data_IF_860438508417
#
_entry.id   IF_860438508417
#
_cell.length_a   1.000
_cell.length_b   1.000
_cell.length_c   1.000
_cell.angle_alpha   90.00
_cell.angle_beta   90.00
_cell.angle_gamma   90.00
#
_symmetry.space_group_name_H-M   'P 1'
#
loop_
_entity.id
_entity.type
_entity.pdbx_description
1 polymer ?
#
# COMPACT_ATOMS: atom_id res chain seq x y z
N UNK A 1 -28.86 13.09 -0.30
CA UNK A 1 -27.66 12.26 0.01
C UNK A 1 -27.87 12.22 1.73
N UNK A 2 -28.04 10.95 2.30
CA UNK A 2 -27.63 11.29 3.39
C UNK A 2 -26.30 11.40 4.25
N UNK A 3 -26.32 12.42 5.37
CA UNK A 3 -24.98 12.94 6.02
C UNK A 3 -23.69 11.30 5.81
N UNK A 4 -24.59 10.31 6.44
CA UNK A 4 -23.88 9.04 6.28
C UNK A 4 -23.68 8.32 5.40
N UNK A 5 -24.20 8.48 4.00
CA UNK A 5 -23.72 8.11 2.47
C UNK A 5 -22.64 9.13 1.89
N UNK A 6 -22.29 9.92 2.37
CA UNK A 6 -21.41 11.23 1.98
C UNK A 6 -20.09 10.79 2.48
N UNK A 7 -20.14 10.28 3.96
CA UNK A 7 -19.15 10.11 4.97
C UNK A 7 -18.65 8.58 4.19
N UNK A 8 -19.36 7.71 3.94
CA UNK A 8 -19.16 6.03 3.21
C UNK A 8 -18.47 6.87 1.77
N UNK A 9 -18.98 7.33 0.78
CA UNK A 9 -17.83 7.62 -0.40
C UNK A 9 -16.70 7.86 -0.18
N UNK A 10 -16.50 9.17 0.91
CA UNK A 10 -15.37 9.32 1.54
C UNK A 10 -14.18 8.60 1.45
N UNK A 11 -15.02 7.70 2.67
CA UNK A 11 -14.18 6.60 2.96
C UNK A 11 -13.27 5.41 1.61
N UNK A 12 -14.45 4.98 0.66
CA UNK A 12 -14.40 4.67 -0.41
C UNK A 12 -13.10 5.29 -1.02
N UNK A 13 -13.14 6.60 -1.39
CA UNK A 13 -12.43 7.33 -2.32
C UNK A 13 -10.79 7.47 -1.52
N UNK A 14 -10.88 7.32 -0.58
CA UNK A 14 -9.60 7.45 0.44
C UNK A 14 -9.22 5.83 -0.03
N UNK A 15 -9.75 4.96 0.25
CA UNK A 15 -9.33 3.64 0.01
C UNK A 15 -9.27 3.22 -1.03
N UNK A 16 -9.60 3.40 -2.06
CA UNK A 16 -9.51 3.32 -3.71
C UNK A 16 -8.28 4.21 -3.83
N UNK A 17 -7.74 5.56 -3.40
CA UNK A 17 -6.42 5.97 -3.92
C UNK A 17 -5.70 5.25 -3.82
N UNK A 18 -5.36 5.14 -2.06
CA UNK A 18 -4.53 4.38 -1.60
C UNK A 18 -4.11 2.52 -2.53
N UNK A 19 -4.95 2.41 -2.76
CA UNK A 19 -5.32 0.85 -3.51
C UNK A 19 -4.76 1.26 -5.00
N UNK A 20 -5.18 2.45 -5.67
CA UNK A 20 -4.83 3.08 -7.10
C UNK A 20 -3.10 2.76 -7.22
N UNK A 21 -2.70 3.99 -5.87
CA UNK A 21 -1.07 4.23 -5.73
C UNK A 21 -0.37 3.01 -6.02
N UNK A 22 -0.91 1.84 -4.75
CA UNK A 22 -0.04 0.78 -4.54
C UNK A 22 0.16 -0.45 -5.78
N UNK A 23 -1.57 -0.35 -7.02
CA UNK A 23 -1.44 -0.50 -8.16
C UNK A 23 -0.44 -0.28 -8.41
N UNK A 24 -0.08 0.76 -8.94
CA UNK A 24 0.90 1.84 -9.90
C UNK A 24 2.25 1.11 -9.17
N UNK A 25 2.37 1.00 -8.31
CA UNK A 25 3.88 0.34 -8.04
C UNK A 25 4.17 -0.91 -8.98
N UNK A 26 2.99 -1.71 -8.52
CA UNK A 26 3.20 -3.07 -9.31
C UNK A 26 3.06 -3.18 -10.55
N UNK A 27 2.42 -1.93 -11.22
CA UNK A 27 2.37 -1.68 -12.76
C UNK A 27 3.46 -1.45 -13.33
N UNK A 28 3.95 -0.53 -12.91
CA UNK A 28 5.44 0.22 -13.18
C UNK A 28 6.63 -0.93 -12.67
N UNK A 29 6.57 -1.93 -11.75
CA UNK A 29 7.29 -3.37 -11.56
C UNK A 29 7.01 -3.88 -13.59
N UNK A 30 5.88 -4.30 -13.71
CA UNK A 30 5.28 -5.11 -14.60
C UNK A 30 5.32 -4.71 -15.91
N UNK A 31 6.02 -3.79 -16.36
CA UNK A 31 6.71 -2.97 -17.16
C UNK A 31 7.62 -2.24 -16.88
N UNK A 32 8.57 -3.11 -16.42
CA UNK A 32 10.07 -2.25 -16.01
C UNK A 32 10.06 -0.75 -16.58
N UNK A 33 9.47 -0.07 -16.13
CA UNK A 33 9.21 1.49 -16.42
C UNK A 33 10.80 2.25 -16.37
N UNK A 34 11.18 1.68 -14.63
CA UNK A 34 12.68 2.27 -15.08
C UNK A 34 13.81 1.58 -15.20
N UNK A 35 13.66 0.45 -15.78
CA UNK A 35 15.15 -0.48 -16.11
C UNK A 35 16.05 0.54 -16.62
N UNK A 36 15.99 1.41 -18.09
CA UNK A 36 17.06 2.36 -18.77
C UNK A 36 17.29 3.12 -17.35
N UNK A 37 16.82 3.32 -16.15
CA UNK A 37 17.79 4.23 -15.08
C UNK A 37 18.39 3.09 -14.22
N UNK A 38 18.36 2.20 -15.07
CA UNK A 38 19.01 0.70 -13.96
C UNK A 38 18.75 0.55 -12.83
N UNK A 39 17.18 0.94 -13.13
CA UNK A 39 16.28 0.18 -11.85
C UNK A 39 16.78 -1.48 -11.49
N UNK A 40 16.50 -2.27 -10.34
CA UNK A 40 16.71 -3.49 -9.91
C UNK A 40 14.85 -3.57 -9.15
N UNK A 41 14.77 -5.10 -9.17
CA UNK A 41 13.64 -6.14 -8.50
C UNK A 41 13.25 -5.31 -7.53
N UNK A 42 14.66 -4.91 -6.51
CA UNK A 42 14.62 -4.79 -5.20
C UNK A 42 14.27 -3.28 -4.66
N UNK A 43 14.09 -2.22 -5.67
CA UNK A 43 13.65 -0.45 -5.73
C UNK A 43 12.37 -0.79 -6.36
N UNK A 44 11.81 -1.42 -6.71
CA UNK A 44 10.10 -1.45 -7.22
C UNK A 44 9.38 -2.41 -6.24
N UNK A 45 9.96 -2.99 -5.14
CA UNK A 45 9.56 -3.65 -3.75
C UNK A 45 9.51 -2.43 -2.96
N UNK A 46 11.06 -1.82 -3.10
CA UNK A 46 10.92 -0.84 -1.49
C UNK A 46 9.56 0.40 -1.99
N UNK A 47 9.44 0.70 -3.58
CA UNK A 47 8.60 1.54 -3.96
C UNK A 47 7.20 1.38 -3.56
N UNK A 48 6.83 0.30 -3.16
CA UNK A 48 5.44 -0.41 -2.61
C UNK A 48 5.47 -0.23 -1.24
N UNK A 49 6.53 -0.63 -0.77
CA UNK A 49 6.84 -0.12 0.78
C UNK A 49 6.71 1.10 1.09
N UNK A 50 7.36 2.20 0.45
CA UNK A 50 6.92 3.32 0.75
C UNK A 50 5.86 4.26 0.67
N UNK A 51 5.14 3.42 -0.65
CA UNK A 51 3.85 3.92 -0.41
C UNK A 51 2.58 3.51 0.76
N UNK A 52 3.07 2.28 0.77
CA UNK A 52 2.32 1.35 1.83
C UNK A 52 2.30 2.18 3.21
N UNK A 53 3.49 2.77 3.82
CA UNK A 53 3.75 2.95 4.68
C UNK A 53 3.30 4.87 4.76
N UNK A 54 3.33 5.69 3.88
CA UNK A 54 2.80 6.91 3.31
C UNK A 54 1.38 6.96 3.24
N UNK A 55 0.68 5.62 2.85
CA UNK A 55 -0.57 6.23 2.56
C UNK A 55 -1.50 5.40 4.09
N UNK A 56 -0.65 4.73 5.07
CA UNK A 56 -1.01 4.86 6.19
C UNK A 56 -0.46 5.71 7.23
N UNK A 57 0.72 6.60 7.11
CA UNK A 57 0.89 7.83 8.06
C UNK A 57 -0.16 8.78 7.63
N UNK A 58 0.39 9.29 6.33
CA UNK A 58 -0.73 10.14 5.79
C UNK A 58 -2.15 10.09 5.62
N UNK A 59 -2.63 9.37 5.32
CA UNK A 59 -3.90 8.43 6.15
C UNK A 59 -4.82 8.79 7.43
N UNK A 60 -3.59 8.02 8.30
CA UNK A 60 -3.70 8.84 10.04
C UNK A 60 -3.98 10.16 10.21
N UNK A 61 -3.02 10.65 9.93
CA UNK A 61 -2.24 12.54 9.51
C UNK A 61 -3.94 13.06 9.07
N UNK A 62 -4.55 12.76 8.01
CA UNK A 62 -5.82 13.44 7.56
C UNK A 62 -6.88 12.98 8.38
N UNK A 63 -6.84 11.75 9.02
CA UNK A 63 -8.10 11.16 10.08
C UNK A 63 -8.36 12.11 11.18
N UNK A 64 -7.46 13.00 11.32
CA UNK A 64 -7.26 13.90 12.98
C UNK A 64 -7.93 14.82 12.44
N UNK A 65 -8.52 15.35 11.47
CA UNK A 65 -9.19 16.63 10.71
C UNK A 65 -10.67 16.69 10.50
N UNK A 66 -10.92 17.38 11.15
CA UNK A 66 -12.35 16.92 10.79
C UNK A 66 -12.94 16.90 9.39
N UNK A 67 -12.71 17.82 8.50
CA UNK A 67 -12.91 17.82 6.79
C UNK A 67 -12.65 16.43 6.19
N UNK A 68 -11.60 15.82 6.68
CA UNK A 68 -11.01 14.73 6.05
C UNK A 68 -11.17 13.09 6.67
N UNK A 69 -11.55 12.96 7.93
CA UNK A 69 -11.63 12.29 8.70
C UNK A 69 -12.36 10.85 7.71
N UNK A 70 -13.41 11.13 6.90
CA UNK A 70 -13.55 9.88 6.36
C UNK A 70 -12.70 9.25 5.41
N UNK A 71 -12.31 9.85 4.77
CA UNK A 71 -11.16 10.10 3.45
C UNK A 71 -9.78 9.76 3.98
N UNK A 72 -9.50 9.64 4.99
CA UNK A 72 -8.20 9.49 5.81
C UNK A 72 -8.07 8.52 6.20
N UNK A 73 -8.95 7.79 6.93
CA UNK A 73 -9.45 6.12 7.34
C UNK A 73 -9.09 5.31 6.50
N UNK A 74 -10.27 6.32 5.40
CA UNK A 74 -10.15 5.03 3.77
C UNK A 74 -8.58 4.72 3.20
N UNK A 75 -7.83 6.13 3.37
CA UNK A 75 -6.63 5.83 3.14
C UNK A 75 -5.54 5.40 3.67
N UNK A 76 -5.81 4.64 5.04
CA UNK A 76 -5.20 4.32 6.29
C UNK A 76 -5.21 2.99 5.97
N UNK A 77 -6.55 3.07 5.88
CA UNK A 77 -7.01 1.09 5.41
C UNK A 77 -6.70 0.65 4.53
N UNK A 78 -6.49 1.27 3.41
CA UNK A 78 -5.77 1.07 2.30
C UNK A 78 -4.27 0.78 2.30
N UNK A 79 -3.54 1.79 2.70
CA UNK A 79 -1.84 1.16 3.75
C UNK A 79 -1.75 0.53 4.20
N UNK A 80 -2.64 0.03 4.85
CA UNK A 80 -2.60 -1.26 6.31
C UNK A 80 -2.65 -2.48 5.68
N UNK A 81 -3.62 -2.22 4.39
CA UNK A 81 -3.37 -3.63 3.69
C UNK A 81 -2.14 -3.89 2.87
N UNK A 82 -1.63 -2.65 2.71
CA UNK A 82 -0.69 -2.76 1.79
C UNK A 82 0.74 -3.16 2.65
N UNK A 83 0.97 -2.63 3.99
CA UNK A 83 1.53 -3.45 5.41
C UNK A 83 1.28 -4.57 5.42
N UNK A 84 -0.03 -5.12 5.61
CA UNK A 84 -0.25 -6.59 5.72
C UNK A 84 0.39 -7.48 4.52
N UNK A 85 -0.15 -6.72 3.50
CA UNK A 85 1.01 -7.81 2.24
C UNK A 85 2.36 -8.11 1.89
N UNK A 86 2.95 -6.86 2.84
CA UNK A 86 4.10 -7.14 2.56
C UNK A 86 4.73 -8.02 3.88
N UNK A 87 4.00 -7.53 4.91
CA UNK A 87 4.41 -8.89 6.12
C UNK A 87 3.96 -10.72 5.87
N UNK A 88 3.33 -10.53 5.06
CA UNK A 88 2.88 -11.93 4.23
C UNK A 88 4.03 -12.37 3.10
N UNK A 89 4.20 -11.44 2.65
CA UNK A 89 5.29 -12.12 1.76
C UNK A 89 6.44 -12.28 2.25
N UNK A 90 7.08 -11.61 3.41
CA UNK A 90 8.62 -11.81 4.52
C UNK A 90 7.71 -13.16 4.96
N UNK A 91 6.81 -13.71 5.67
CA UNK A 91 6.44 -14.52 6.16
C UNK A 91 6.20 -15.55 5.44
N UNK A 92 5.88 -15.43 3.73
CA UNK A 92 5.83 -16.69 2.78
C UNK A 92 7.54 -17.02 2.39
N UNK A 93 8.14 -15.84 2.41
CA UNK A 93 9.70 -15.58 1.55
C UNK A 93 10.54 -17.14 3.18
N UNK A 94 10.31 -16.34 3.99
CA UNK A 94 10.93 -17.09 5.36
C UNK A 94 10.73 -18.34 5.16
N UNK A 95 9.19 -18.93 5.32
CA UNK A 95 8.71 -20.19 5.33
C UNK A 95 8.92 -21.05 4.35
N UNK A 96 9.22 -20.25 2.69
CA UNK A 96 9.90 -20.94 1.65
C UNK A 96 11.22 -21.54 2.06
N UNK A 97 12.33 -20.60 2.54
CA UNK A 97 13.49 -20.53 2.98
C UNK A 97 13.68 -21.93 3.44
N UNK A 98 13.25 -22.05 4.73
CA UNK A 98 12.77 -22.97 5.68
C UNK A 98 12.42 -24.38 5.34
N UNK A 99 11.25 -24.14 4.26
CA UNK A 99 11.00 -25.41 3.74
C UNK A 99 12.17 -26.23 2.81
N UNK A 100 12.69 -25.42 2.05
CA UNK A 100 13.63 -25.80 0.77
C UNK A 100 14.96 -26.06 1.34
N UNK A 101 15.36 -26.11 2.99
CA UNK A 101 15.84 -26.54 3.24
C UNK A 101 17.44 -25.96 3.59
N UNK A 102 17.37 -24.17 2.62
CA UNK A 102 18.83 -23.78 2.74
C UNK A 102 18.88 -23.19 4.45
N UNK A 103 19.69 -23.91 5.10
CA UNK A 103 20.45 -23.92 5.98
C UNK A 103 21.55 -23.45 6.26
N UNK A 104 22.05 -22.63 6.30
CA UNK A 104 23.29 -21.92 6.60
C UNK A 104 24.35 -22.80 7.31
#
# INVERSE_FOLDING_TARGET
>A
MTSDTARGTRAIAGFGTAVGVLLSAVLVFAVDVFEGRGWRDGEYVYLFVVFSVAALVLGGLLAVLPQWRSFGKGLAMGGLVGVLVILAGIVLFFFLLVRDGFVW
#
